data_IF_674169239887
#
_entry.id   IF_674169239887
#
_cell.length_a   1.000
_cell.length_b   1.000
_cell.length_c   1.000
_cell.angle_alpha   90.00
_cell.angle_beta   90.00
_cell.angle_gamma   90.00
#
_symmetry.space_group_name_H-M   'P 1'
#
loop_
_entity.id
_entity.type
_entity.pdbx_description
1 polymer ?
#
# COMPACT_ATOMS: atom_id res chain seq x y z
N UNK A 1 28.42 14.80 -9.21
CA UNK A 1 27.26 15.92 -8.95
C UNK A 1 25.72 15.41 -9.23
N UNK A 2 24.80 14.99 -8.28
CA UNK A 2 23.63 15.15 -8.59
C UNK A 2 22.57 15.80 -8.32
N UNK A 3 22.38 16.17 -9.82
CA UNK A 3 21.59 17.01 -10.58
C UNK A 3 20.12 17.38 -10.08
N UNK A 4 19.54 16.02 -9.72
CA UNK A 4 18.52 15.59 -8.96
C UNK A 4 17.90 16.49 -7.91
N UNK A 5 19.16 17.32 -7.51
CA UNK A 5 19.11 18.20 -6.31
C UNK A 5 18.63 19.78 -6.19
N UNK A 6 19.14 19.69 -8.06
CA UNK A 6 18.70 21.50 -8.57
C UNK A 6 16.86 21.21 -9.04
N UNK A 7 16.13 19.92 -9.26
CA UNK A 7 15.06 19.45 -9.87
C UNK A 7 13.93 20.81 -9.24
N UNK A 8 12.89 21.42 -10.23
CA UNK A 8 11.69 21.99 -10.06
C UNK A 8 10.75 21.40 -9.84
N UNK A 9 10.05 22.11 -9.44
CA UNK A 9 8.21 21.24 -9.78
C UNK A 9 8.13 21.58 -11.46
N UNK A 10 7.97 22.31 -12.02
CA UNK A 10 8.00 22.50 -13.57
C UNK A 10 8.80 21.40 -14.39
N UNK A 11 9.90 20.61 -13.64
CA UNK A 11 10.43 19.66 -14.52
C UNK A 11 10.31 18.55 -14.34
N UNK A 12 9.51 18.53 -13.26
CA UNK A 12 8.33 17.13 -13.56
C UNK A 12 7.44 16.72 -14.49
N UNK A 13 7.06 15.26 -14.58
CA UNK A 13 5.76 15.20 -15.15
C UNK A 13 4.57 15.23 -14.62
N UNK A 14 3.90 15.85 -14.89
CA UNK A 14 2.15 15.60 -14.28
C UNK A 14 1.90 14.22 -13.24
N UNK A 15 2.25 12.92 -13.71
CA UNK A 15 2.30 11.84 -12.62
C UNK A 15 3.28 12.38 -11.58
N UNK A 16 4.42 12.66 -11.83
CA UNK A 16 5.09 13.29 -10.39
C UNK A 16 4.99 14.34 -9.67
N UNK A 17 4.27 15.62 -10.34
CA UNK A 17 3.68 16.27 -10.11
C UNK A 17 2.55 16.08 -9.32
N UNK A 18 1.97 14.90 -9.59
CA UNK A 18 0.44 14.55 -8.69
C UNK A 18 1.34 13.61 -7.28
N UNK A 19 2.46 13.33 -7.47
CA UNK A 19 3.08 12.29 -6.40
C UNK A 19 4.15 13.23 -5.38
N UNK A 20 4.17 14.22 -6.31
CA UNK A 20 5.09 15.62 -4.67
C UNK A 20 3.96 16.20 -4.69
N UNK A 21 3.00 16.16 -4.58
CA UNK A 21 1.94 17.39 -4.02
C UNK A 21 1.11 16.37 -2.98
N UNK A 22 1.11 15.11 -3.02
CA UNK A 22 0.67 14.09 -1.78
C UNK A 22 2.14 13.39 -0.98
N UNK A 23 3.13 13.12 -1.84
CA UNK A 23 3.97 12.91 -0.68
C UNK A 23 5.34 13.66 -0.58
N UNK A 24 5.30 14.43 -1.48
CA UNK A 24 6.41 15.56 -1.02
C UNK A 24 7.77 14.82 -2.30
N UNK A 25 8.46 16.21 -2.02
CA UNK A 25 10.12 16.10 -2.83
C UNK A 25 10.43 15.08 -2.79
N UNK A 26 10.87 14.76 -1.48
CA UNK A 26 12.40 13.77 -1.50
C UNK A 26 11.50 12.72 -1.92
N UNK A 27 10.32 11.99 -1.65
CA UNK A 27 9.56 10.82 -2.29
C UNK A 27 10.15 10.96 -3.72
N UNK A 28 9.62 11.72 -4.55
CA UNK A 28 9.80 11.92 -6.19
C UNK A 28 11.55 11.59 -6.22
N UNK A 29 12.30 12.31 -5.88
CA UNK A 29 13.40 12.11 -6.28
C UNK A 29 13.76 10.60 -5.59
N UNK A 30 13.60 9.98 -4.83
CA UNK A 30 14.14 8.65 -4.98
C UNK A 30 13.63 7.60 -5.82
N UNK A 31 12.18 8.26 -6.41
CA UNK A 31 11.26 7.52 -7.39
C UNK A 31 11.90 7.56 -8.60
N UNK A 32 12.69 8.57 -8.61
CA UNK A 32 14.00 8.90 -10.05
C UNK A 32 14.93 8.52 -9.80
N UNK A 33 15.56 8.38 -9.09
CA UNK A 33 16.54 7.66 -8.46
C UNK A 33 16.68 5.92 -8.64
N UNK A 34 15.52 5.90 -8.23
CA UNK A 34 15.56 3.89 -8.15
C UNK A 34 14.77 3.44 -8.77
N UNK A 35 13.87 4.04 -9.40
CA UNK A 35 12.66 3.56 -10.45
C UNK A 35 13.07 4.70 -11.84
N UNK A 36 13.83 5.24 -11.95
CA UNK A 36 13.66 5.71 -13.51
C UNK A 36 13.88 4.78 -14.50
N UNK A 37 13.44 4.64 -15.38
CA UNK A 37 12.76 4.01 -16.50
C UNK A 37 12.12 2.82 -16.82
N UNK A 38 11.63 2.77 -14.89
CA UNK A 38 10.69 1.46 -15.55
C UNK A 38 9.04 1.98 -15.64
N UNK A 39 8.30 1.38 -15.56
CA UNK A 39 6.58 1.29 -16.04
C UNK A 39 6.16 0.77 -15.25
N UNK A 40 5.63 0.85 -14.08
CA UNK A 40 4.44 0.05 -13.46
C UNK A 40 3.03 0.87 -12.86
N UNK A 41 2.05 -0.21 -12.99
CA UNK A 41 0.72 0.41 -12.80
C UNK A 41 0.26 0.11 -10.79
N UNK A 42 -0.15 1.19 -10.41
CA UNK A 42 -0.30 1.61 -8.78
C UNK A 42 -1.71 0.86 -8.80
N UNK A 43 -1.79 -0.51 -8.06
CA UNK A 43 -3.31 -0.97 -8.33
C UNK A 43 -3.81 -0.42 -7.10
N UNK A 44 -5.43 -0.16 -7.77
CA UNK A 44 -6.71 -0.41 -6.61
C UNK A 44 -6.49 -1.30 -5.97
N UNK A 45 -5.93 -1.15 -4.77
CA UNK A 45 -6.23 -2.20 -3.88
C UNK A 45 -7.52 -1.95 -2.88
N UNK A 46 -8.32 -2.92 -3.45
CA UNK A 46 -9.97 -3.04 -3.24
C UNK A 46 -10.55 -4.02 -1.84
N UNK A 47 -9.21 -4.68 -1.67
CA UNK A 47 -9.66 -5.45 -0.70
C UNK A 47 -8.19 -5.99 -0.16
N UNK A 48 -8.25 -5.86 1.42
CA UNK A 48 -6.90 -6.79 2.07
C UNK A 48 -7.23 -8.04 2.27
N UNK A 49 -7.58 -8.40 1.49
CA UNK A 49 -8.21 -10.55 1.77
C UNK A 49 -6.66 -11.28 2.75
N UNK A 50 -5.95 -11.11 2.25
CA UNK A 50 -4.35 -11.74 2.12
C UNK A 50 -3.55 -11.18 3.33
N UNK A 51 -3.56 -10.15 3.71
CA UNK A 51 -3.20 -9.35 4.70
C UNK A 51 -3.77 -9.90 6.27
N UNK A 52 -5.40 -9.67 5.95
CA UNK A 52 -5.99 -9.65 6.73
C UNK A 52 -6.01 -11.48 7.01
N UNK A 53 -6.28 -12.24 6.43
CA UNK A 53 -6.03 -13.89 6.42
C UNK A 53 -4.40 -14.22 6.97
N UNK A 54 -3.55 -13.47 6.96
CA UNK A 54 -2.03 -13.73 7.24
C UNK A 54 -2.21 -13.30 8.79
N UNK A 55 -2.42 -12.41 8.87
CA UNK A 55 -3.17 -11.90 10.50
C UNK A 55 -3.74 -12.66 11.49
N UNK A 56 -4.92 -13.56 10.87
CA UNK A 56 -5.67 -14.33 11.36
C UNK A 56 -4.95 -15.54 11.86
N UNK A 57 -3.75 -16.04 10.76
CA UNK A 57 -2.97 -17.35 11.37
C UNK A 57 -1.75 -16.65 12.19
N UNK A 58 -1.66 -15.12 12.30
CA UNK A 58 -0.54 -14.76 13.30
C UNK A 58 -1.11 -14.98 14.74
N UNK A 59 -3.05 -14.61 14.91
CA UNK A 59 -3.28 -14.51 15.90
C UNK A 59 -3.98 -15.94 15.97
N UNK A 60 -3.73 -17.20 15.94
CA UNK A 60 -4.92 -18.22 15.75
C UNK A 60 -5.36 -18.18 17.18
N UNK A 61 -4.32 -17.89 18.35
CA UNK A 61 -4.88 -18.17 19.91
C UNK A 61 -6.14 -17.40 20.03
N UNK A 62 -6.21 -16.47 19.07
CA UNK A 62 -7.58 -15.55 19.20
C UNK A 62 -9.03 -15.97 18.58
N UNK A 63 -10.23 -16.14 19.37
CA UNK A 63 -11.31 -15.87 18.52
C UNK A 63 -11.27 -14.85 17.80
N UNK A 64 -11.98 -15.44 16.33
CA UNK A 64 -12.79 -14.56 15.29
C UNK A 64 -13.32 -13.74 15.87
N UNK A 65 -14.56 -13.58 16.36
CA UNK A 65 -14.84 -12.56 17.27
C UNK A 65 -14.35 -10.93 17.60
N UNK A 66 -13.40 -11.66 18.80
CA UNK A 66 -12.07 -10.59 18.81
C UNK A 66 -11.46 -10.09 17.84
N UNK A 67 -11.29 -10.47 16.98
CA UNK A 67 -10.51 -10.05 16.09
C UNK A 67 -11.22 -9.30 14.78
N UNK A 68 -12.35 -10.01 14.63
CA UNK A 68 -13.00 -8.80 13.97
C UNK A 68 -13.70 -7.60 14.30
N UNK A 69 -13.54 -7.48 15.73
CA UNK A 69 -14.09 -6.32 16.50
C UNK A 69 -12.49 -5.22 16.43
N UNK A 70 -11.07 -5.94 16.86
CA UNK A 70 -10.34 -5.61 16.48
C UNK A 70 -10.30 -4.73 14.92
N UNK A 71 -10.65 -5.68 14.06
CA UNK A 71 -10.32 -5.33 12.69
C UNK A 71 -11.31 -3.87 12.20
N UNK A 72 -12.18 -3.69 12.97
CA UNK A 72 -13.72 -3.38 12.65
C UNK A 72 -14.23 -3.94 11.55
N UNK A 73 -14.32 -4.71 11.67
CA UNK A 73 -15.43 -5.78 10.14
C UNK A 73 -15.96 -6.71 11.13
N UNK A 74 -17.03 -7.38 10.30
CA UNK A 74 -17.61 -8.42 10.68
C UNK A 74 -17.20 -10.11 10.96
N UNK A 75 -17.52 -10.48 12.07
CA UNK A 75 -17.38 -12.23 12.39
C UNK A 75 -17.67 -12.83 11.02
N UNK A 76 -18.67 -12.46 10.34
CA UNK A 76 -18.89 -13.11 9.51
C UNK A 76 -17.96 -13.30 7.79
N UNK A 77 -17.31 -12.15 8.11
CA UNK A 77 -16.52 -11.71 6.41
C UNK A 77 -15.09 -12.59 7.20
N UNK A 78 -15.21 -12.57 8.08
CA UNK A 78 -13.42 -13.72 8.84
C UNK A 78 -13.36 -14.74 8.49
N UNK A 79 -14.90 -15.17 8.99
CA UNK A 79 -15.84 -16.46 8.88
C UNK A 79 -15.27 -17.30 7.02
N UNK A 80 -16.13 -16.29 6.11
CA UNK A 80 -16.12 -16.03 4.61
C UNK A 80 -14.36 -16.22 4.22
N UNK A 81 -13.62 -15.60 4.71
CA UNK A 81 -12.42 -15.45 4.46
C UNK A 81 -11.54 -16.52 4.80
N UNK A 82 -11.54 -17.10 5.89
CA UNK A 82 -11.26 -18.64 6.34
C UNK A 82 -11.30 -19.23 5.48
N UNK A 83 -12.57 -19.85 5.05
CA UNK A 83 -13.53 -20.51 4.12
C UNK A 83 -12.65 -20.61 2.59
N UNK A 84 -12.11 -18.99 2.34
CA UNK A 84 -11.50 -18.75 1.00
C UNK A 84 -10.27 -19.70 0.70
N UNK A 85 -9.49 -19.81 2.03
CA UNK A 85 -7.90 -19.50 1.79
C UNK A 85 -7.66 -21.39 2.47
N UNK A 86 -8.65 -21.81 3.47
CA UNK A 86 -8.49 -23.32 3.25
C UNK A 86 -9.02 -24.44 2.62
#
# INVERSE_FOLDING_TARGET
MNILKDLQYGDLTEDLQMIYDVCGEAVVIQMIENLGGLSFYVPKITRFDDLIYRYIRENKAETLKKLAMRLGVTEQYLKCLVKKYN
#
